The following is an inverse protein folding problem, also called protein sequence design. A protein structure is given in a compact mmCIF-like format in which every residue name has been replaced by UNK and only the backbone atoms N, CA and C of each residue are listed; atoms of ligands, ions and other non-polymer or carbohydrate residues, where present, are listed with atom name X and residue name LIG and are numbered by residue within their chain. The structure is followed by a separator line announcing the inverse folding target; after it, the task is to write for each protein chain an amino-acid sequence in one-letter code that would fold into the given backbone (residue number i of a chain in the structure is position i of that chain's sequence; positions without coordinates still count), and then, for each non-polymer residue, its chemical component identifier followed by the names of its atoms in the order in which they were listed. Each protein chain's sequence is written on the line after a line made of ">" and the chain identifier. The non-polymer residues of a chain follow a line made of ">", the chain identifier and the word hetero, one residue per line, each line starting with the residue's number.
data_IF_934262951119
#
_entry.id   IF_934262951119
#
_cell.length_a   1.000
_cell.length_b   1.000
_cell.length_c   1.000
_cell.angle_alpha   90.00
_cell.angle_beta   90.00
_cell.angle_gamma   90.00
#
_symmetry.space_group_name_H-M   'P 1'
#
loop_
_entity.id
_entity.type
_entity.pdbx_description
1 polymer ?
#
# COMPACT_ATOMS: atom_id res chain seq x y z
N UNK A 1 12.68 -20.10 -34.55
CA UNK A 1 12.11 -19.63 -35.30
C UNK A 1 10.85 -18.91 -34.84
N UNK A 2 10.17 -19.19 -34.08
CA UNK A 2 9.02 -18.87 -33.01
C UNK A 2 9.10 -17.89 -32.19
N UNK A 3 9.64 -16.26 -32.31
CA UNK A 3 9.80 -15.78 -31.19
C UNK A 3 9.39 -13.77 -31.23
N UNK A 4 9.25 -13.97 -32.78
CA UNK A 4 9.03 -12.37 -33.34
C UNK A 4 7.45 -11.75 -33.51
N UNK A 5 6.72 -13.06 -33.14
CA UNK A 5 4.96 -12.45 -33.95
C UNK A 5 4.19 -11.75 -32.33
N UNK A 6 5.00 -12.38 -31.32
CA UNK A 6 3.84 -11.50 -29.93
C UNK A 6 4.12 -10.38 -29.58
N UNK A 7 5.11 -9.59 -30.39
CA UNK A 7 5.18 -8.04 -29.48
C UNK A 7 4.55 -7.20 -30.71
N UNK A 8 4.15 -7.73 -31.60
CA UNK A 8 3.53 -6.58 -32.47
C UNK A 8 1.74 -6.75 -32.27
N UNK A 9 1.12 -7.16 -31.12
CA UNK A 9 -0.36 -7.18 -31.25
C UNK A 9 -0.72 -6.92 -29.67
N UNK A 10 0.05 -5.98 -28.80
CA UNK A 10 0.27 -5.25 -27.57
C UNK A 10 0.10 -3.65 -27.94
N UNK A 11 0.66 -3.46 -29.03
CA UNK A 11 0.73 -1.66 -29.44
C UNK A 11 -0.60 -1.08 -30.06
N UNK A 12 -1.66 -1.99 -30.48
CA UNK A 12 -2.96 -1.56 -31.07
C UNK A 12 -4.30 -1.81 -30.30
N UNK A 13 -3.96 -1.49 -28.56
CA UNK A 13 -5.45 -1.47 -28.03
C UNK A 13 -5.30 0.00 -27.41
N UNK A 14 -4.71 1.19 -27.32
CA UNK A 14 -4.32 2.20 -26.87
C UNK A 14 -5.18 3.46 -27.60
N UNK A 15 -5.89 2.95 -28.72
CA UNK A 15 -6.21 3.93 -29.32
C UNK A 15 -8.12 3.51 -29.76
N UNK A 16 -8.69 4.64 -28.87
CA UNK A 16 -10.71 4.25 -28.96
C UNK A 16 -10.87 4.01 -27.82
N UNK A 17 -11.67 4.82 -26.36
CA UNK A 17 -12.30 5.23 -26.05
C UNK A 17 -13.23 6.65 -25.89
N UNK A 18 -13.78 7.31 -27.16
CA UNK A 18 -14.07 8.93 -26.35
C UNK A 18 -15.93 8.06 -26.31
N UNK A 19 -15.74 7.68 -24.74
CA UNK A 19 -17.42 7.70 -24.68
C UNK A 19 -17.52 7.59 -23.33
N UNK A 20 -16.91 7.91 -21.80
CA UNK A 20 -16.45 7.80 -20.59
C UNK A 20 -16.40 9.65 -20.00
N UNK A 21 -16.43 10.63 -20.73
CA UNK A 21 -15.86 11.93 -20.53
C UNK A 21 -16.60 12.91 -20.01
N UNK A 22 -18.09 12.35 -19.72
CA UNK A 22 -19.42 13.16 -19.36
C UNK A 22 -20.47 13.03 -17.77
N UNK A 23 -19.51 12.68 -17.10
CA UNK A 23 -20.18 12.27 -15.52
C UNK A 23 -19.03 12.59 -14.75
N UNK A 24 -19.03 13.86 -13.55
CA UNK A 24 -18.26 14.07 -12.64
C UNK A 24 -17.40 14.97 -13.25
N UNK A 25 -17.76 16.16 -13.82
CA UNK A 25 -17.47 17.78 -13.24
C UNK A 25 -17.67 18.30 -12.31
N UNK A 26 -17.10 17.95 -10.95
CA UNK A 26 -17.45 18.35 -9.71
C UNK A 26 -16.18 19.26 -9.38
N UNK A 27 -15.58 20.39 -9.70
CA UNK A 27 -14.38 21.16 -9.23
C UNK A 27 -14.21 21.45 -7.54
N UNK A 28 -14.53 20.64 -7.18
CA UNK A 28 -14.42 20.64 -5.61
C UNK A 28 -13.22 20.09 -4.93
N UNK A 29 -12.89 19.29 -5.72
CA UNK A 29 -11.64 17.88 -4.84
C UNK A 29 -10.44 18.62 -6.03
N UNK A 30 -10.40 19.26 -6.80
CA UNK A 30 -8.71 19.82 -7.39
C UNK A 30 -8.60 21.30 -6.53
N UNK A 31 -9.38 21.64 -6.04
CA UNK A 31 -9.29 22.42 -4.98
C UNK A 31 -7.96 22.60 -3.65
N UNK A 32 -7.86 21.43 -3.73
CA UNK A 32 -7.12 21.28 -2.15
C UNK A 32 -5.40 21.07 -2.58
N UNK A 33 -5.33 20.09 -3.55
CA UNK A 33 -4.13 19.97 -3.83
C UNK A 33 -3.27 21.40 -4.98
N UNK A 34 -4.32 22.45 -5.41
CA UNK A 34 -3.94 23.59 -5.74
C UNK A 34 -4.29 24.45 -4.60
N UNK A 35 -4.59 24.80 -3.47
CA UNK A 35 -4.68 25.53 -2.74
C UNK A 35 -3.15 25.33 -2.08
N UNK A 36 -2.43 24.37 -2.09
CA UNK A 36 -0.98 24.25 -1.07
C UNK A 36 -0.28 25.03 -2.20
N UNK A 37 -0.38 24.48 -3.13
CA UNK A 37 1.02 25.37 -4.18
C UNK A 37 0.41 26.90 -4.30
N UNK A 38 -0.68 27.18 -4.90
CA UNK A 38 -1.31 28.52 -4.89
C UNK A 38 -1.20 29.40 -3.65
N UNK A 39 -1.04 28.72 -2.77
CA UNK A 39 -0.65 29.30 -1.36
C UNK A 39 0.69 29.92 -1.27
N UNK A 40 1.43 28.85 -1.51
CA UNK A 40 2.90 29.06 -1.65
C UNK A 40 3.63 30.11 -2.67
N UNK A 41 2.50 30.80 -3.47
CA UNK A 41 2.82 31.56 -4.93
C UNK A 41 2.40 32.93 -4.70
N UNK A 42 1.26 33.16 -3.75
CA UNK A 42 1.08 34.17 -3.67
C UNK A 42 1.56 35.01 -2.79
N UNK A 43 2.40 34.38 -2.22
CA UNK A 43 4.01 35.19 -1.39
C UNK A 43 5.10 35.67 -2.07
N UNK A 44 5.30 35.17 -3.10
CA UNK A 44 6.59 35.30 -4.24
C UNK A 44 6.71 36.99 -5.15
N UNK A 45 5.57 37.22 -5.03
CA UNK A 45 5.44 38.52 -5.51
C UNK A 45 5.31 39.70 -4.68
N UNK A 46 5.23 39.43 -3.77
CA UNK A 46 5.26 40.64 -2.91
C UNK A 46 6.41 40.66 -1.65
N UNK A 47 7.67 41.04 -2.04
CA UNK A 47 8.55 41.45 -1.28
C UNK A 47 8.52 42.06 0.56
N UNK A 48 7.01 42.13 0.79
CA UNK A 48 6.92 42.19 2.44
C UNK A 48 6.40 40.83 3.04
N UNK A 49 7.00 40.56 4.03
CA UNK A 49 6.96 39.39 4.84
C UNK A 49 6.14 39.03 5.49
N UNK A 50 5.16 38.93 4.42
CA UNK A 50 3.49 37.68 3.94
C UNK A 50 4.00 36.71 5.24
N UNK A 51 3.32 36.94 6.45
CA UNK A 51 3.25 35.73 7.49
C UNK A 51 2.05 34.86 7.07
N UNK A 52 2.24 33.24 6.38
CA UNK A 52 2.05 32.49 5.77
C UNK A 52 0.80 32.08 7.18
N UNK A 53 -0.72 32.56 6.92
CA UNK A 53 -1.61 32.21 7.75
C UNK A 53 -0.81 30.37 8.50
N UNK A 54 -1.37 30.40 9.67
CA UNK A 54 -0.77 29.31 10.25
C UNK A 54 -1.76 27.95 10.34
N UNK A 55 -3.14 28.13 9.81
CA UNK A 55 -3.87 27.25 9.06
C UNK A 55 -3.38 26.83 7.87
N UNK A 56 -2.79 27.98 7.15
CA UNK A 56 -2.17 26.97 5.67
C UNK A 56 -0.82 25.97 6.34
N UNK A 57 -0.32 26.69 7.05
CA UNK A 57 1.08 25.95 7.24
C UNK A 57 0.73 24.35 8.00
N UNK A 58 -0.23 24.17 8.63
CA UNK A 58 -0.47 23.24 9.40
C UNK A 58 -1.57 22.39 8.55
N UNK A 59 -1.91 22.76 7.70
CA UNK A 59 -2.66 22.16 5.95
C UNK A 59 -1.63 21.20 5.49
N UNK A 60 -0.68 21.87 4.91
CA UNK A 60 0.54 21.30 4.62
C UNK A 60 1.01 20.36 5.10
N UNK A 61 1.30 21.00 6.34
CA UNK A 61 2.20 19.57 7.34
C UNK A 61 1.16 18.16 7.33
N UNK A 62 0.53 18.13 7.73
CA UNK A 62 -0.54 17.32 7.52
C UNK A 62 -0.62 16.76 6.31
N UNK A 63 -0.80 17.64 5.30
CA UNK A 63 -0.84 17.00 4.16
C UNK A 63 0.20 15.58 3.80
N UNK A 64 1.50 16.46 4.43
CA UNK A 64 2.56 15.55 4.11
C UNK A 64 2.42 14.49 5.07
N UNK A 65 2.05 14.46 6.20
CA UNK A 65 2.15 13.33 7.21
C UNK A 65 1.34 12.25 6.50
N UNK A 66 0.39 12.58 6.15
CA UNK A 66 -0.68 11.35 5.40
C UNK A 66 -0.12 11.00 4.33
N UNK A 67 0.48 11.79 3.34
CA UNK A 67 1.32 10.72 2.54
C UNK A 67 2.99 10.12 2.89
N UNK A 68 3.18 10.60 3.87
CA UNK A 68 4.15 9.92 4.29
C UNK A 68 3.51 7.99 4.68
N UNK A 69 2.65 8.36 5.56
CA UNK A 69 1.97 7.15 6.15
C UNK A 69 1.66 6.25 5.29
N UNK A 70 0.88 7.16 4.56
CA UNK A 70 0.20 6.38 3.02
C UNK A 70 1.57 5.34 2.60
N UNK A 71 2.51 6.08 2.06
CA UNK A 71 3.51 5.12 1.41
C UNK A 71 4.53 4.24 2.33
N UNK A 72 4.51 4.63 3.82
CA UNK A 72 4.57 3.61 4.46
C UNK A 72 3.79 2.22 5.17
N UNK A 73 2.69 2.63 4.53
CA UNK A 73 1.69 1.93 5.20
C UNK A 73 1.67 0.81 3.94
N UNK A 74 1.34 1.34 2.77
CA UNK A 74 1.69 0.20 1.09
C UNK A 74 2.91 -0.10 1.10
N UNK A 75 3.91 0.48 1.20
CA UNK A 75 5.28 -0.10 1.62
C UNK A 75 5.70 -1.27 2.68
N UNK A 76 4.80 -1.70 3.41
CA UNK A 76 5.38 -2.94 4.23
C UNK A 76 3.90 -3.57 4.52
N UNK A 77 2.92 -3.36 4.92
CA UNK A 77 1.50 -4.32 5.00
C UNK A 77 1.01 -5.21 4.34
N UNK A 78 0.97 -5.65 4.14
CA UNK A 78 0.62 -7.10 3.27
C UNK A 78 -1.28 -7.09 2.96
N UNK A 79 -1.94 -6.53 3.69
CA UNK A 79 -2.90 -6.19 3.87
C UNK A 79 -3.63 -4.91 2.93
N UNK A 80 -3.01 -3.71 2.95
CA UNK A 80 -2.86 -2.64 1.62
C UNK A 80 -2.56 -3.23 0.46
N UNK A 81 -1.89 -3.95 -0.01
CA UNK A 81 -1.02 -4.62 -1.16
C UNK A 81 -0.35 -5.90 -1.51
N UNK A 82 0.10 -6.22 -2.39
CA UNK A 82 1.13 -6.73 -2.67
C UNK A 82 2.59 -6.59 -3.39
N UNK A 83 3.44 -7.21 -3.50
CA UNK A 83 4.62 -6.56 -3.72
C UNK A 83 4.57 -6.17 -5.05
N UNK A 84 5.39 -5.40 -5.58
CA UNK A 84 6.06 -4.95 -7.11
C UNK A 84 4.50 -4.06 -7.54
N UNK A 85 4.52 -2.80 -7.11
CA UNK A 85 3.23 -2.54 -7.71
C UNK A 85 4.12 -1.29 -8.22
N UNK A 86 3.64 -1.22 -9.79
CA UNK A 86 3.85 0.27 -10.05
C UNK A 86 2.10 0.90 -10.97
N UNK A 87 2.37 1.97 -10.17
CA UNK A 87 0.38 2.72 -10.59
C UNK A 87 0.82 4.14 -11.18
N UNK A 88 -0.34 4.57 -11.82
CA UNK A 88 0.11 5.82 -12.20
C UNK A 88 -1.35 6.78 -11.62
N UNK A 89 -0.72 7.85 -11.17
CA UNK A 89 -2.37 8.71 -10.47
C UNK A 89 -2.15 10.05 -11.88
N UNK A 90 -3.15 10.35 -12.44
CA UNK A 90 -3.32 11.73 -13.08
C UNK A 90 -1.91 12.41 -13.57
N UNK A 91 -1.14 12.84 -12.40
CA UNK A 91 -0.03 13.46 -12.11
C UNK A 91 1.08 13.04 -11.23
N UNK A 92 0.86 11.47 -11.28
CA UNK A 92 2.22 11.30 -10.48
C UNK A 92 2.65 9.80 -11.11
N UNK A 93 3.53 9.09 -10.30
CA UNK A 93 3.84 8.04 -10.83
C UNK A 93 4.35 7.51 -9.41
N UNK A 94 4.17 5.56 -9.12
CA UNK A 94 4.73 5.48 -8.17
C UNK A 94 4.76 4.24 -8.12
N UNK A 95 5.74 3.51 -7.26
CA UNK A 95 6.50 1.87 -7.34
C UNK A 95 6.41 1.72 -5.85
N UNK A 96 6.35 0.29 -5.60
CA UNK A 96 6.03 -0.06 -4.54
C UNK A 96 6.62 -1.82 -4.60
N UNK A 97 8.23 -1.79 -3.67
CA UNK A 97 8.84 -3.00 -3.51
C UNK A 97 8.93 -3.41 -2.05
N UNK A 98 8.24 -4.69 -2.04
CA UNK A 98 7.69 -5.22 -0.60
C UNK A 98 8.26 -6.91 -0.17
N UNK A 99 8.52 -7.02 0.97
CA UNK A 99 8.41 -8.53 0.86
C UNK A 99 7.38 -8.23 2.56
N UNK A 100 6.57 -8.80 2.76
CA UNK A 100 5.66 -8.76 3.70
C UNK A 100 6.18 -10.47 4.03
N UNK A 101 5.70 -10.90 5.19
CA UNK A 101 5.90 -11.63 5.89
C UNK A 101 4.52 -12.41 7.13
N UNK A 102 3.82 -13.18 7.33
CA UNK A 102 3.17 -13.69 8.36
C UNK A 102 3.82 -15.38 8.62
N UNK A 103 3.71 -15.77 10.17
CA UNK A 103 3.97 -16.77 10.59
C UNK A 103 3.33 -17.05 11.92
N UNK A 104 3.15 -18.15 11.59
CA UNK A 104 2.25 -18.99 12.66
C UNK A 104 3.71 -19.97 13.52
N UNK A 105 4.17 -20.03 14.87
CA UNK A 105 5.30 -19.97 15.47
C UNK A 105 4.63 -21.37 16.23
N UNK A 106 3.97 -22.10 16.19
CA UNK A 106 3.89 -23.18 16.78
C UNK A 106 2.41 -24.33 16.17
N UNK A 107 2.39 -25.13 15.85
CA UNK A 107 0.73 -25.98 15.71
C UNK A 107 0.11 -25.21 16.23
N UNK A 108 -1.25 -25.11 16.52
CA UNK A 108 -2.49 -24.40 17.81
C UNK A 108 -2.87 -25.59 18.24
N UNK A 109 -2.58 -25.11 19.55
CA UNK A 109 -2.53 -25.68 21.01
C UNK A 109 -4.03 -25.02 21.50
N UNK A 110 -4.59 -26.20 22.40
CA UNK A 110 -5.76 -26.08 23.23
C UNK A 110 -5.97 -24.43 23.95
N UNK A 111 -7.09 -23.71 24.30
CA UNK A 111 -7.27 -23.09 25.21
C UNK A 111 -8.46 -24.03 26.57
N UNK A 112 -7.96 -23.86 27.18
CA UNK A 112 -9.01 -25.02 28.26
C UNK A 112 -10.01 -25.95 27.46
N UNK A 113 -11.17 -25.87 28.28
CA UNK A 113 -11.71 -27.35 27.89
C UNK A 113 -12.90 -26.81 26.54
N UNK A 114 -12.50 -26.17 26.23
CA UNK A 114 -13.64 -25.17 25.23
C UNK A 114 -13.73 -25.58 23.80
N UNK A 115 -12.59 -26.56 23.18
CA UNK A 115 -12.79 -26.30 21.56
C UNK A 115 -11.92 -25.56 21.14
N UNK A 116 -11.44 -24.19 22.07
CA UNK A 116 -10.73 -23.42 20.98
C UNK A 116 -9.22 -23.67 21.16
N UNK A 117 -8.71 -23.52 19.88
CA UNK A 117 -7.07 -23.31 19.71
C UNK A 117 -6.38 -22.12 19.49
N UNK A 118 -5.62 -21.95 20.00
CA UNK A 118 -4.53 -20.69 19.47
C UNK A 118 -3.40 -21.06 19.05
N UNK A 119 -2.82 -20.13 18.29
CA UNK A 119 -0.91 -20.28 17.97
C UNK A 119 -0.90 -18.59 17.91
N UNK A 120 0.55 -18.53 18.60
CA UNK A 120 1.12 -17.11 18.23
C UNK A 120 1.97 -16.88 16.82
N UNK A 121 1.04 -15.74 16.41
CA UNK A 121 1.49 -15.25 15.23
C UNK A 121 2.53 -13.96 15.16
N UNK A 122 3.41 -14.07 14.46
CA UNK A 122 4.66 -12.88 13.91
C UNK A 122 4.55 -12.64 12.56
N UNK A 123 4.46 -11.50 12.66
CA UNK A 123 4.57 -10.81 11.28
C UNK A 123 4.74 -9.47 11.07
N UNK A 124 5.19 -9.24 9.95
CA UNK A 124 5.74 -7.52 9.67
C UNK A 124 6.07 -7.27 7.92
N UNK A 125 6.30 -6.71 8.09
CA UNK A 125 7.28 -6.09 6.38
C UNK A 125 8.43 -5.50 6.11
N UNK A 126 9.35 -5.48 5.24
CA UNK A 126 10.46 -4.61 4.84
C UNK A 126 9.55 -3.75 3.30
N UNK A 127 10.13 -2.71 3.10
CA UNK A 127 9.52 -2.18 1.69
C UNK A 127 10.28 -1.21 1.61
N UNK A 128 10.21 -0.72 0.28
CA UNK A 128 10.37 0.23 -0.15
C UNK A 128 9.19 0.67 -1.49
N UNK A 129 9.28 2.61 -1.06
CA UNK A 129 8.16 2.72 -1.90
C UNK A 129 8.60 3.94 -3.14
N UNK A 130 8.26 4.31 -4.00
CA UNK A 130 9.14 5.74 -4.77
C UNK A 130 7.95 6.00 -5.29
N UNK A 131 7.74 7.33 -5.23
CA UNK A 131 6.73 8.29 -5.96
C UNK A 131 7.24 9.70 -6.64
N UNK A 132 6.74 9.80 -7.61
CA UNK A 132 7.25 11.05 -8.43
C UNK A 132 6.39 12.05 -8.71
N UNK A 133 5.83 12.94 -8.50
CA UNK A 133 4.78 13.85 -8.76
C UNK A 133 5.27 15.20 -9.50
N UNK A 134 4.57 15.15 -11.05
CA UNK A 134 4.82 16.10 -11.55
C UNK A 134 3.71 17.46 -11.74
N UNK A 135 4.14 18.79 -11.66
CA UNK A 135 3.35 19.45 -11.29
C UNK A 135 2.85 20.25 -12.99
N UNK A 136 1.51 19.91 -12.99
CA UNK A 136 1.33 19.86 -14.46
C UNK A 136 0.64 21.27 -14.99
N UNK A 137 -0.56 21.41 -13.49
CA UNK A 137 -1.34 22.63 -13.63
C UNK A 137 -1.76 23.39 -12.53
N UNK A 138 -0.74 23.66 -11.94
CA UNK A 138 -0.06 24.43 -10.68
C UNK A 138 0.80 25.45 -11.52
N UNK A 139 0.60 26.69 -10.21
CA UNK A 139 1.73 28.02 -10.62
C UNK A 139 3.56 26.85 -10.61
N UNK A 140 3.36 25.67 -9.87
CA UNK A 140 4.83 25.08 -10.35
C UNK A 140 4.62 24.51 -11.31
N UNK A 141 4.08 23.98 -12.10
CA UNK A 141 3.82 23.45 -13.74
C UNK A 141 5.45 23.66 -14.19
N UNK A 142 6.16 22.34 -14.41
CA UNK A 142 7.40 22.32 -14.60
C UNK A 142 8.47 21.98 -13.98
N UNK A 143 7.77 21.49 -12.68
CA UNK A 143 8.77 21.46 -11.35
C UNK A 143 8.11 20.16 -11.25
N UNK A 144 9.24 18.89 -10.07
CA UNK A 144 8.94 17.86 -9.85
C UNK A 144 9.35 17.57 -8.40
N UNK A 145 8.58 16.73 -7.62
CA UNK A 145 8.70 16.25 -6.54
C UNK A 145 9.02 14.29 -6.17
N UNK A 146 10.20 13.94 -5.90
CA UNK A 146 10.18 12.85 -5.52
C UNK A 146 10.04 12.48 -4.15
N UNK A 147 9.93 11.25 -3.84
CA UNK A 147 9.36 11.20 -2.21
C UNK A 147 9.97 9.37 -2.26
N UNK A 148 11.15 8.89 -1.65
CA UNK A 148 11.52 7.96 -1.23
C UNK A 148 11.40 7.69 0.17
N UNK A 149 11.11 6.51 0.08
CA UNK A 149 10.80 5.93 1.60
C UNK A 149 10.93 4.55 1.79
N UNK A 150 11.65 4.20 2.80
CA UNK A 150 12.06 2.67 3.56
C UNK A 150 11.22 2.36 4.54
N UNK A 151 11.04 1.37 4.89
CA UNK A 151 9.83 1.28 5.85
C UNK A 151 10.01 0.09 6.22
N UNK A 152 10.05 -0.58 7.53
CA UNK A 152 9.80 -1.77 8.60
C UNK A 152 8.63 -1.87 9.50
N UNK A 153 7.92 -3.12 9.32
CA UNK A 153 7.18 -3.33 10.39
C UNK A 153 7.41 -4.47 10.70
N UNK A 154 6.90 -4.73 12.04
CA UNK A 154 7.00 -5.74 12.79
C UNK A 154 5.79 -6.15 14.01
N UNK A 155 5.54 -7.11 14.06
CA UNK A 155 4.44 -7.26 14.91
C UNK A 155 3.93 -8.78 14.99
N UNK A 156 2.59 -8.96 15.45
CA UNK A 156 1.71 -10.17 16.14
C UNK A 156 0.85 -10.38 16.81
N UNK A 157 0.05 -11.22 17.00
CA UNK A 157 -0.71 -11.73 18.39
C UNK A 157 -1.04 -12.82 18.46
N UNK A 158 -2.11 -13.41 19.00
CA UNK A 158 -2.57 -14.69 18.93
C UNK A 158 -3.87 -15.10 18.33
N UNK A 159 -3.38 -15.93 17.03
CA UNK A 159 -4.52 -16.47 16.43
C UNK A 159 -5.74 -17.56 17.24
N UNK A 160 -6.27 -17.27 17.23
CA UNK A 160 -7.53 -17.84 18.25
C UNK A 160 -8.66 -18.55 16.70
N UNK A 161 -8.53 -20.09 17.05
CA UNK A 161 -9.11 -20.94 15.91
C UNK A 161 -11.01 -21.46 16.56
N UNK A 162 -11.19 -21.43 16.00
CA UNK A 162 -13.08 -21.93 16.51
C UNK A 162 -12.95 -23.19 16.31
N UNK A 163 -12.56 -24.41 16.97
CA UNK A 163 -12.68 -25.81 16.27
C UNK A 163 -12.46 -26.12 15.34
N UNK A 164 -13.11 -26.96 14.51
CA UNK A 164 -13.46 -27.41 13.06
C UNK A 164 -14.37 -26.36 12.09
N UNK A 165 -14.64 -25.42 12.68
CA UNK A 165 -15.40 -24.35 11.95
C UNK A 165 -14.95 -23.48 10.56
N UNK A 166 -13.57 -23.75 10.68
CA UNK A 166 -12.73 -22.47 9.75
C UNK A 166 -12.89 -21.54 10.03
N UNK A 167 -13.23 -21.15 10.85
CA UNK A 167 -12.64 -19.86 11.60
C UNK A 167 -11.57 -19.41 12.70
N UNK A 168 -11.68 -18.19 12.08
CA UNK A 168 -10.18 -17.46 13.26
C UNK A 168 -10.25 -16.18 13.22
N UNK A 169 -9.57 -15.90 14.38
CA UNK A 169 -9.51 -13.97 14.38
C UNK A 169 -8.26 -14.11 15.13
N UNK A 170 -7.32 -12.88 14.34
CA UNK A 170 -5.96 -12.41 15.07
C UNK A 170 -6.15 -11.12 15.36
N UNK A 171 -6.70 -10.93 16.39
CA UNK A 171 -5.78 -9.46 17.18
C UNK A 171 -4.48 -9.27 17.87
N UNK A 172 -4.08 -8.27 17.00
CA UNK A 172 -2.52 -7.86 16.47
C UNK A 172 -2.05 -7.06 16.86
N UNK A 173 -0.94 -6.38 16.58
CA UNK A 173 -0.62 -5.19 17.11
C UNK A 173 1.23 -4.91 16.59
N UNK A 174 1.47 -3.58 15.40
CA UNK A 174 2.63 -3.47 15.25
C UNK A 174 3.09 -2.81 15.13
N UNK A 175 4.18 -2.71 14.96
CA UNK A 175 5.33 -1.19 15.06
C UNK A 175 5.75 -1.34 13.72
N UNK A 176 5.47 0.02 13.27
CA UNK A 176 5.82 0.78 12.01
C UNK A 176 6.80 1.85 11.70
N UNK A 177 7.94 1.36 10.96
CA UNK A 177 8.72 2.54 11.59
C UNK A 177 9.23 2.72 9.62
N UNK A 178 9.60 3.67 9.44
CA UNK A 178 9.49 4.62 8.17
C UNK A 178 10.30 6.17 8.13
N UNK A 179 11.74 5.79 6.91
CA UNK A 179 12.20 7.09 6.73
C UNK A 179 11.89 7.17 5.35
N UNK A 180 11.46 8.55 5.07
CA UNK A 180 11.20 9.47 3.96
C UNK A 180 11.86 10.46 3.57
N UNK A 181 12.41 10.30 2.37
CA UNK A 181 13.70 11.52 1.74
C UNK A 181 12.35 12.33 0.57
N UNK A 182 12.42 13.78 0.67
CA UNK A 182 11.98 14.59 -0.53
C UNK A 182 12.71 15.26 -1.00
N UNK A 183 12.66 15.33 -2.34
CA UNK A 183 13.79 16.04 -3.41
C UNK A 183 12.67 16.71 -3.99
N UNK A 184 12.70 17.91 -4.17
CA UNK A 184 12.22 18.89 -5.20
C UNK A 184 13.25 19.27 -6.10
N UNK A 185 12.49 19.47 -7.13
CA UNK A 185 13.26 19.88 -8.36
C UNK A 185 12.59 21.04 -9.20
N UNK A 186 13.59 22.18 -9.23
CA UNK A 186 13.11 23.18 -9.52
C UNK A 186 13.20 24.17 -10.62
N UNK A 187 12.58 23.56 -11.48
CA UNK A 187 13.16 23.63 -13.33
C UNK A 187 12.29 24.84 -13.39
N UNK A 188 11.82 25.94 -12.42
CA UNK A 188 11.06 27.17 -12.90
C UNK A 188 11.54 28.14 -12.09
N UNK A 189 11.49 29.71 -12.34
CA UNK A 189 11.87 30.44 -10.93
C UNK A 189 10.38 30.48 -10.04
N UNK A 190 9.63 29.66 -10.18
CA UNK A 190 8.67 29.75 -9.02
C UNK A 190 8.81 28.63 -8.10
N UNK A 191 9.43 27.57 -8.41
CA UNK A 191 9.72 26.40 -8.08
C UNK A 191 11.30 26.80 -7.06
N UNK A 192 12.11 27.55 -7.70
CA UNK A 192 13.47 27.91 -7.70
C UNK A 192 13.22 28.85 -6.25
N UNK A 193 11.98 29.91 -5.95
CA UNK A 193 11.63 30.45 -4.48
C UNK A 193 11.08 29.63 -3.84
N UNK A 194 10.61 28.41 -3.98
CA UNK A 194 10.07 27.26 -3.06
C UNK A 194 11.44 26.45 -2.37
N UNK A 195 12.34 26.54 -3.39
CA UNK A 195 13.42 25.43 -3.29
C UNK A 195 14.31 26.53 -1.93
N UNK A 196 14.26 27.61 -1.93
CA UNK A 196 15.20 28.86 -1.23
C UNK A 196 14.21 28.55 -0.03
N UNK A 197 13.13 28.19 -0.03
CA UNK A 197 12.50 28.90 1.45
C UNK A 197 12.83 27.04 2.46
N UNK A 198 12.81 26.13 1.57
CA UNK A 198 13.52 25.09 2.59
C UNK A 198 12.81 24.06 3.41
N UNK A 199 11.45 25.10 3.52
CA UNK A 199 11.04 24.46 4.70
C UNK A 199 9.82 23.23 4.59
N UNK A 200 9.28 23.14 3.26
CA UNK A 200 8.83 21.88 3.04
C UNK A 200 9.14 20.96 1.93
N UNK A 201 9.96 21.55 1.38
CA UNK A 201 10.48 21.00 0.30
C UNK A 201 12.17 20.37 0.46
N UNK A 202 12.83 19.16 -0.01
CA UNK A 202 14.08 18.82 0.04
C UNK A 202 14.48 18.19 2.06
N UNK A 203 13.46 17.66 2.40
CA UNK A 203 13.28 17.51 3.36
C UNK A 203 13.47 15.81 3.66
N UNK A 204 13.57 15.91 5.32
CA UNK A 204 13.98 13.82 5.87
C UNK A 204 13.49 13.92 7.18
N UNK A 205 12.54 12.91 7.19
CA UNK A 205 11.67 12.54 7.98
C UNK A 205 11.40 11.03 8.45
N UNK A 206 11.83 10.53 9.46
CA UNK A 206 11.72 9.15 10.18
C UNK A 206 10.08 9.06 11.44
N UNK A 207 9.27 8.50 10.67
CA UNK A 207 8.16 8.09 11.66
C UNK A 207 8.15 6.45 12.01
N UNK A 208 7.54 6.65 13.24
CA UNK A 208 6.78 5.58 14.44
C UNK A 208 5.22 5.44 13.94
N UNK A 209 4.33 4.74 13.89
CA UNK A 209 3.52 4.39 14.09
C UNK A 209 3.06 2.74 15.08
N UNK A 210 1.99 3.21 15.09
CA UNK A 210 1.21 2.21 16.56
C UNK A 210 0.32 1.50 15.58
N UNK A 211 0.44 0.25 15.48
CA UNK A 211 -0.72 -0.67 14.37
C UNK A 211 -1.68 -1.19 15.09
N UNK A 212 -2.79 -0.89 16.14
CA UNK A 212 -3.37 -1.93 16.57
C UNK A 212 -3.98 -2.61 15.29
N UNK A 213 -4.47 -4.25 15.05
CA UNK A 213 -5.25 -5.18 14.10
C UNK A 213 -6.07 -6.06 14.60
N UNK A 214 -6.86 -6.21 13.71
CA UNK A 214 -7.87 -7.08 13.59
C UNK A 214 -8.15 -7.95 12.70
N UNK A 215 -8.01 -9.11 12.36
CA UNK A 215 -8.08 -10.37 11.55
C UNK A 215 -8.99 -11.14 11.94
N UNK A 216 -10.16 -11.66 10.56
CA UNK A 216 -11.43 -12.57 10.77
C UNK A 216 -10.98 -13.50 9.49
N UNK A 217 -10.75 -14.78 9.69
CA UNK A 217 -10.39 -15.20 8.69
C UNK A 217 -11.80 -16.76 8.42
N UNK A 218 -11.77 -16.94 7.18
CA UNK A 218 -12.48 -18.53 7.51
C UNK A 218 -11.86 -18.85 6.14
N UNK A 219 -11.69 -20.36 6.41
CA UNK A 219 -10.82 -21.10 6.00
C UNK A 219 -10.85 -22.90 5.85
N UNK A 220 -11.37 -23.18 4.64
CA UNK A 220 -12.04 -24.63 4.95
C UNK A 220 -11.68 -25.33 3.12
N UNK A 221 -11.84 -26.46 3.31
CA UNK A 221 -11.21 -27.42 2.06
C UNK A 221 -12.53 -28.09 1.98
N UNK A 222 -12.25 -27.90 0.57
CA UNK A 222 -14.04 -28.56 -0.56
C UNK A 222 -13.19 -29.96 -1.03
N UNK A 223 -12.86 -31.04 -0.79
CA UNK A 223 -12.55 -31.58 -2.21
C UNK A 223 -10.77 -31.12 -2.68
N UNK A 224 -10.69 -31.00 -3.89
CA UNK A 224 -9.73 -29.91 -4.18
C UNK A 224 -9.40 -28.47 -4.14
N UNK A 225 -10.72 -27.89 -3.34
CA UNK A 225 -11.06 -26.17 -4.01
C UNK A 225 -10.65 -25.78 -1.82
N UNK A 226 -9.72 -24.66 -2.28
CA UNK A 226 -9.41 -23.92 -0.95
C UNK A 226 -9.97 -23.11 -0.98
N UNK A 227 -10.83 -22.55 -0.50
CA UNK A 227 -11.72 -21.02 -0.37
C UNK A 227 -11.20 -20.39 0.90
N UNK A 228 -11.29 -19.40 0.88
CA UNK A 228 -10.45 -18.71 1.88
C UNK A 228 -11.26 -17.14 1.50
N UNK A 229 -11.83 -16.66 2.79
CA UNK A 229 -11.96 -15.01 2.88
C UNK A 229 -11.29 -14.54 4.45
N UNK A 230 -10.55 -13.65 4.26
CA UNK A 230 -9.88 -12.81 5.20
C UNK A 230 -10.76 -11.86 5.40
N UNK A 231 -10.93 -10.95 6.26
CA UNK A 231 -11.56 -9.68 6.46
C UNK A 231 -10.35 -8.41 7.56
N UNK A 232 -9.75 -8.14 7.13
CA UNK A 232 -8.79 -7.25 8.72
C UNK A 232 -9.24 -6.00 8.66
N UNK A 233 -9.08 -5.51 9.36
CA UNK A 233 -8.92 -3.97 9.72
C UNK A 233 -7.39 -3.81 10.35
N UNK A 234 -7.15 -2.72 10.20
CA UNK A 234 -6.15 -1.96 11.13
C UNK A 234 -6.25 -0.68 11.04
N UNK A 235 -5.51 -0.03 11.89
CA UNK A 235 -5.37 1.68 12.50
C UNK A 235 -3.97 2.52 13.11
N UNK A 236 -4.03 3.15 12.24
CA UNK A 236 -2.43 3.68 11.98
C UNK A 236 -2.65 4.92 13.13
N UNK A 237 -1.56 5.02 13.53
CA UNK A 237 -1.67 6.43 14.76
C UNK A 237 0.24 6.83 14.43
N UNK A 238 0.37 7.46 13.46
CA UNK A 238 1.55 7.92 13.10
C UNK A 238 2.15 9.19 12.98
N UNK A 239 3.72 9.59 13.91
CA UNK A 239 4.06 10.79 14.36
C UNK A 239 5.50 10.66 13.82
N UNK A 240 6.64 11.80 13.84
CA UNK A 240 7.83 11.71 13.26
C UNK A 240 8.32 11.83 14.74
N UNK A 241 9.34 11.02 14.38
CA UNK A 241 10.40 10.61 15.44
C UNK A 241 11.80 11.14 15.27
N UNK A 242 11.85 11.67 14.09
CA UNK A 242 12.99 12.42 13.99
C UNK A 242 12.86 13.26 12.27
N UNK A 243 13.15 14.94 12.22
CA UNK A 243 12.73 15.53 11.15
C UNK A 243 13.69 16.30 10.75
N UNK A 244 14.17 16.67 9.84
CA UNK A 244 15.22 17.66 9.15
C UNK A 244 14.81 18.80 9.07
N UNK A 245 13.78 19.51 9.46
CA UNK A 245 12.80 20.75 9.39
C UNK A 245 11.93 20.68 10.35
N UNK A 246 11.28 21.86 11.42
CA UNK A 246 10.99 22.10 12.31
C UNK A 246 9.13 22.40 11.78
N UNK A 247 9.12 22.47 10.41
CA UNK A 247 7.76 22.29 9.96
C UNK A 247 6.86 21.09 9.70
N UNK A 248 7.81 20.06 10.02
CA UNK A 248 7.33 18.48 9.97
C UNK A 248 6.89 18.25 11.41
N UNK A 249 5.93 19.00 11.96
CA UNK A 249 4.86 18.30 13.02
C UNK A 249 3.96 17.64 13.07
N UNK A 250 3.94 16.61 12.03
CA UNK A 250 2.53 16.47 12.04
C UNK A 250 2.42 15.03 12.61
N UNK A 251 0.61 14.99 12.72
CA UNK A 251 0.25 13.65 13.70
C UNK A 251 -0.47 12.85 12.55
N UNK A 252 -1.00 11.78 11.82
CA UNK A 252 -1.28 11.43 10.70
C UNK A 252 -1.88 10.16 11.58
N UNK A 253 -4.10 9.86 11.36
CA UNK A 253 -4.39 8.40 11.59
C UNK A 253 -4.86 8.28 10.67
N UNK A 254 -5.20 7.06 10.49
CA UNK A 254 -5.71 6.51 9.28
C UNK A 254 -6.24 4.63 9.81
N UNK A 255 -7.50 4.65 9.03
CA UNK A 255 -7.75 3.20 8.86
C UNK A 255 -7.94 2.56 7.73
N UNK A 256 -7.95 1.29 7.74
CA UNK A 256 -7.87 0.62 6.54
C UNK A 256 -8.72 -0.86 6.66
N UNK A 257 -9.30 -1.23 5.94
CA UNK A 257 -10.32 -2.70 6.29
C UNK A 257 -10.47 -3.05 4.95
N UNK A 258 -9.84 -4.17 4.70
CA UNK A 258 -9.63 -4.93 3.46
C UNK A 258 -10.61 -6.22 3.48
N UNK A 259 -11.39 -6.41 2.33
CA UNK A 259 -12.41 -7.92 2.43
C UNK A 259 -11.50 -8.56 0.77
N UNK A 260 -11.18 -9.88 1.07
CA UNK A 260 -10.61 -10.18 0.56
C UNK A 260 -10.89 -12.05 0.24
N UNK A 261 -11.28 -12.48 -0.76
CA UNK A 261 -11.67 -13.70 -1.53
C UNK A 261 -10.62 -14.43 -2.27
N UNK A 262 -10.20 -15.40 -1.26
CA UNK A 262 -9.36 -15.93 -2.26
C UNK A 262 -10.06 -17.63 -2.40
N UNK A 263 -9.58 -18.50 -3.46
CA UNK A 263 -9.69 -19.63 -4.12
C UNK A 263 -9.04 -20.35 -4.87
N UNK A 264 -8.60 -21.35 -4.11
CA UNK A 264 -7.48 -22.27 -4.85
C UNK A 264 -7.46 -23.32 -4.93
N UNK A 265 -7.17 -24.18 -6.21
CA UNK A 265 -7.18 -25.32 -6.53
C UNK A 265 -6.20 -26.14 -6.85
N UNK A 266 -6.47 -27.26 -5.91
CA UNK A 266 -5.36 -28.13 -6.30
C UNK A 266 -5.16 -29.01 -7.47
N UNK A 267 -4.28 -28.47 -8.72
CA UNK A 267 -4.36 -29.17 -9.87
C UNK A 267 -4.31 -30.35 -9.37
N UNK A 268 -4.58 -31.76 -10.69
CA UNK A 268 -3.53 -33.15 -10.54
C UNK A 268 -2.28 -33.04 -11.02
N UNK A 269 -1.62 -31.62 -11.68
CA UNK A 269 -0.12 -31.59 -11.85
C UNK A 269 0.47 -31.84 -11.06
N UNK A 270 2.06 -32.06 -11.77
CA UNK A 270 2.92 -32.05 -10.29
C UNK A 270 4.35 -31.49 -11.29
N UNK A 271 5.23 -30.42 -10.47
CA UNK A 271 6.13 -30.41 -11.42
C UNK A 271 7.69 -30.45 -10.09
N UNK A 272 8.00 -31.39 -10.34
CA UNK A 272 9.98 -31.76 -9.66
C UNK A 272 8.48 -32.34 -8.26
N UNK A 273 7.51 -33.02 -9.10
CA UNK A 273 7.02 -34.03 -8.04
C UNK A 273 6.50 -33.39 -6.58
N UNK A 274 6.39 -32.10 -7.10
CA UNK A 274 5.44 -30.80 -5.91
C UNK A 274 4.33 -30.75 -6.49
N UNK A 275 3.06 -31.03 -5.57
CA UNK A 275 1.81 -30.24 -6.12
C UNK A 275 1.83 -28.72 -6.85
N UNK A 276 1.46 -28.79 -7.85
CA UNK A 276 0.94 -27.36 -8.30
C UNK A 276 -0.63 -26.96 -8.13
N UNK A 277 -0.79 -25.73 -7.54
CA UNK A 277 -1.90 -24.95 -6.93
C UNK A 277 -1.91 -23.81 -8.33
N UNK A 278 -3.00 -23.87 -8.22
CA UNK A 278 -3.75 -22.62 -9.42
C UNK A 278 -4.73 -21.98 -8.81
N UNK A 279 -4.31 -20.81 -8.22
CA UNK A 279 -5.47 -19.86 -7.53
C UNK A 279 -5.68 -18.59 -8.13
N UNK A 280 -6.50 -17.42 -7.29
CA UNK A 280 -6.70 -16.26 -7.22
C UNK A 280 -7.71 -15.43 -6.49
N UNK A 281 -7.42 -14.25 -6.42
CA UNK A 281 -8.36 -13.55 -5.47
C UNK A 281 -9.10 -12.37 -6.17
N UNK A 282 -10.17 -11.95 -5.06
CA UNK A 282 -10.46 -10.40 -5.11
C UNK A 282 -11.00 -10.13 -4.20
N UNK A 283 -10.03 -8.66 -4.04
CA UNK A 283 -10.05 -8.13 -2.52
C UNK A 283 -11.03 -6.21 -2.90
N UNK A 284 -11.86 -6.04 -1.73
CA UNK A 284 -12.10 -4.67 -1.62
C UNK A 284 -11.46 -3.88 -0.38
N UNK A 285 -10.58 -2.59 -0.44
CA UNK A 285 -10.11 -2.31 0.29
C UNK A 285 -10.91 -0.78 0.63
N UNK A 286 -11.20 -0.59 2.07
CA UNK A 286 -11.62 0.57 2.36
C UNK A 286 -10.67 1.37 3.00
N UNK A 287 -10.62 2.72 2.57
CA UNK A 287 -9.81 3.75 3.21
C UNK A 287 -10.25 4.88 4.04
N UNK A 288 -9.63 5.14 5.54
CA UNK A 288 -10.22 5.99 5.78
C UNK A 288 -9.37 7.51 6.52
N UNK A 289 -9.84 8.62 6.86
CA UNK A 289 -9.15 9.80 7.16
C UNK A 289 -7.52 10.12 6.36
N UNK A 290 -6.66 9.88 6.97
CA UNK A 290 -5.51 10.07 6.25
C UNK A 290 -5.36 9.32 4.62
N UNK A 291 -5.51 8.09 5.00
CA UNK A 291 -4.95 7.06 3.89
C UNK A 291 -6.08 7.53 2.88
N UNK A 292 -7.59 7.65 3.00
CA UNK A 292 -8.29 8.44 1.69
C UNK A 292 -8.03 9.77 1.61
N UNK A 293 -7.77 10.57 2.25
CA UNK A 293 -7.16 11.99 2.05
C UNK A 293 -6.04 11.80 1.04
N UNK A 294 -4.98 10.77 1.36
CA UNK A 294 -3.46 10.93 0.75
C UNK A 294 -3.82 10.58 -0.74
N UNK A 295 -4.61 9.40 -1.28
CA UNK A 295 -5.14 8.82 -2.13
C UNK A 295 -6.06 9.40 -2.82
N UNK A 296 -6.51 10.21 -3.05
CA UNK A 296 -7.93 11.12 -3.11
C UNK A 296 -9.26 9.53 -3.38
N UNK A 297 -9.49 9.02 -2.67
CA UNK A 297 -10.19 7.47 -3.29
C UNK A 297 -10.57 6.77 -1.51
N UNK A 298 -11.56 6.55 -1.53
CA UNK A 298 -12.65 5.76 -0.36
C UNK A 298 -12.31 4.68 -0.61
N UNK A 299 -11.68 3.80 -1.79
CA UNK A 299 -11.64 2.45 -1.65
C UNK A 299 -11.36 1.86 -2.95
N UNK A 300 -10.52 0.93 -2.80
CA UNK A 300 -10.23 0.63 -4.20
C UNK A 300 -10.38 -1.23 -4.33
N UNK A 301 -10.53 -1.74 -5.32
CA UNK A 301 -10.69 -3.12 -5.53
C UNK A 301 -8.78 -3.66 -6.01
N UNK A 302 -8.35 -5.10 -6.00
CA UNK A 302 -7.74 -5.61 -6.48
C UNK A 302 -8.47 -7.00 -6.89
N UNK A 303 -7.45 -7.78 -8.26
CA UNK A 303 -7.28 -9.19 -8.39
C UNK A 303 -6.26 -9.50 -8.83
N UNK A 304 -5.97 -11.10 -8.18
CA UNK A 304 -4.70 -11.52 -8.31
C UNK A 304 -4.97 -12.75 -9.10
N UNK A 305 -4.30 -13.36 -9.68
CA UNK A 305 -3.73 -14.38 -10.60
C UNK A 305 -2.58 -15.30 -9.59
N UNK A 306 -2.78 -16.91 -8.94
CA UNK A 306 -1.38 -17.27 -9.03
C UNK A 306 -1.50 -18.52 -9.02
N UNK A 307 0.12 -18.89 -9.27
CA UNK A 307 0.41 -20.09 -9.59
C UNK A 307 1.52 -20.71 -8.37
N UNK A 308 1.29 -21.52 -7.58
CA UNK A 308 1.96 -21.99 -6.25
C UNK A 308 2.34 -23.77 -6.69
N UNK A 309 3.56 -23.88 -5.78
CA UNK A 309 4.22 -25.28 -5.61
C UNK A 309 4.40 -25.53 -3.88
N UNK A 310 3.54 -26.89 -3.63
CA UNK A 310 3.90 -27.21 -2.22
C UNK A 310 4.99 -28.08 -2.11
N UNK A 311 5.98 -27.13 -2.16
CA UNK A 311 7.36 -27.87 -1.76
C UNK A 311 7.69 -28.43 0.14
N UNK A 312 6.17 -28.51 0.85
CA UNK A 312 6.79 -28.98 2.10
C UNK A 312 7.77 -30.30 2.06
N UNK A 313 8.86 -30.00 3.11
CA UNK A 313 9.85 -31.06 2.95
C UNK A 313 10.75 -30.94 2.26
N UNK A 314 11.02 -30.71 1.21
CA UNK A 314 11.52 -30.53 0.34
C UNK A 314 12.62 -29.21 0.45
N UNK A 315 12.50 -27.91 0.88
CA UNK A 315 12.70 -26.81 0.98
C UNK A 315 12.52 -26.56 2.82
N UNK A 316 13.57 -26.37 3.44
CA UNK A 316 13.92 -26.23 4.61
C UNK A 316 12.80 -24.94 5.11
N UNK A 317 11.55 -25.59 5.94
CA UNK A 317 10.59 -24.26 6.71
C UNK A 317 10.02 -23.88 5.58
N UNK A 318 10.04 -24.13 3.75
CA UNK A 318 9.40 -23.49 3.23
C UNK A 318 7.95 -24.81 2.88
N UNK A 319 6.74 -23.99 3.20
CA UNK A 319 5.71 -24.84 2.51
C UNK A 319 5.11 -24.65 1.13
N UNK A 320 4.89 -23.53 0.94
CA UNK A 320 4.51 -23.04 -0.43
C UNK A 320 5.70 -22.19 -1.47
N UNK A 321 5.53 -22.43 -2.30
CA UNK A 321 6.12 -21.52 -3.12
C UNK A 321 5.66 -21.35 -4.46
N UNK A 322 5.79 -19.53 -5.17
CA UNK A 322 4.59 -19.39 -6.37
C UNK A 322 4.85 -17.91 -6.32
N UNK A 323 4.18 -17.96 -7.64
CA UNK A 323 4.40 -16.41 -8.73
C UNK A 323 2.64 -15.60 -8.88
N UNK A 324 2.59 -14.37 -8.45
CA UNK A 324 1.49 -13.64 -8.62
C UNK A 324 1.58 -12.56 -9.48
N UNK A 325 0.50 -12.47 -10.12
CA UNK A 325 0.10 -11.42 -11.12
C UNK A 325 -1.05 -10.81 -10.97
N UNK A 326 -1.54 -9.44 -10.58
CA UNK A 326 -2.11 -8.81 -10.47
C UNK A 326 -2.44 -7.22 -10.87
N UNK A 327 -4.15 -6.98 -10.84
CA UNK A 327 -4.42 -5.63 -11.36
C UNK A 327 -5.20 -4.57 -10.02
N UNK A 328 -5.01 -3.48 -9.98
CA UNK A 328 -5.82 -2.89 -8.58
C UNK A 328 -6.25 -1.79 -9.33
N UNK A 329 -7.32 -1.20 -9.20
CA UNK A 329 -8.35 -0.07 -9.50
C UNK A 329 -9.12 0.89 -8.76
N UNK A 330 -8.63 2.06 -9.10
CA UNK A 330 -9.98 3.00 -8.56
C UNK A 330 -10.25 3.70 -8.95
N UNK A 331 -11.26 5.10 -9.12
CA UNK A 331 -11.58 5.91 -9.95
C UNK A 331 -9.96 6.82 -9.93
N UNK A 332 -9.66 7.11 -8.62
CA UNK A 332 -8.27 8.04 -8.89
C UNK A 332 -7.11 7.18 -9.10
N UNK A 333 -7.27 6.13 -8.93
CA UNK A 333 -5.61 5.49 -9.45
C UNK A 333 -5.78 3.68 -10.46
N UNK A 334 -4.97 3.31 -11.20
CA UNK A 334 -5.15 2.12 -11.67
C UNK A 334 -3.59 1.63 -11.89
N UNK A 335 -2.85 -0.11 -11.20
CA UNK A 335 -1.92 -0.39 -11.18
C UNK A 335 -1.56 -1.89 -11.63
N UNK A 336 -0.45 -2.22 -11.77
CA UNK A 336 -0.49 -3.87 -12.23
C UNK A 336 0.80 -3.98 -10.98
N UNK A 337 0.51 -5.59 -10.53
CA UNK A 337 1.33 -5.86 -9.11
C UNK A 337 1.50 -7.39 -10.01
N UNK A 338 2.80 -7.74 -9.62
CA UNK A 338 4.25 -8.95 -9.92
C UNK A 338 4.46 -9.45 -8.35
N UNK A 339 4.33 -10.59 -8.12
CA UNK A 339 4.91 -11.19 -6.86
C UNK A 339 5.02 -12.59 -7.08
N UNK A 340 6.14 -12.79 -6.15
CA UNK A 340 6.17 -14.01 -5.34
C UNK A 340 6.01 -14.29 -4.00
N UNK A 341 5.09 -15.32 -4.41
CA UNK A 341 4.68 -15.69 -2.67
C UNK A 341 5.54 -16.94 -1.77
N UNK A 342 5.97 -16.94 -1.06
CA UNK A 342 6.35 -18.04 -0.32
C UNK A 342 5.47 -18.29 1.22
N UNK A 343 5.26 -19.55 2.05
CA UNK A 343 5.00 -19.14 2.79
C UNK A 343 5.61 -20.24 3.28
N UNK A 344 5.97 -20.03 4.86
CA UNK A 344 6.77 -20.30 5.83
C UNK A 344 6.12 -21.53 7.16
N UNK A 345 6.63 -22.86 7.17
CA UNK A 345 6.03 -23.73 8.09
C UNK A 345 6.91 -23.70 9.70
N UNK A 346 7.00 -23.06 11.06
CA UNK A 346 7.92 -23.87 12.03
C UNK A 346 7.13 -24.68 12.67
#
# INVERSE_FOLDING_TARGET
>A
MFAKGMVSSFNQFSAEQPMVRKVFSDRKTVATLTLGGALLLSFAERTARAQIPSGALQQLDTAIGQRVEATAVFGTQSIASRAGLGWTLDDATGQIYKIPWKAELQDPGPVGDQGLLWAPVFEGGIGYGGFVNHFNNSVLAGNQSDYDTVALSLGGGPRIYFGDTGFSVLPAFDLLYAYTDNDFEANTQAGQAVAANGQYVNWQVHTLSLVPSFELQFKKTYGRWLPKFTSDFAYYNTRPVYRSTDALSFRSASMLWANKFDLDYVTPWKVLECPVHIGGDISRTDLYEGLQAALDTDHYYQTDGRVTLDVLGRVWKVDTFGLTAGYFWCSAFSGFSVGIECSLKF
#
